data_IF_663841574704
#
_entry.id   IF_663841574704
#
_cell.length_a   1.000
_cell.length_b   1.000
_cell.length_c   1.000
_cell.angle_alpha   90.00
_cell.angle_beta   90.00
_cell.angle_gamma   90.00
#
_symmetry.space_group_name_H-M   'P 1'
#
loop_
_entity.id
_entity.type
_entity.pdbx_description
1 polymer ?
#
# COMPACT_ATOMS: atom_id res chain seq x y z
N UNK A 1 28.65 -0.73 -7.57
CA UNK A 1 26.92 -1.49 -7.51
C UNK A 1 26.36 -0.83 -7.46
N UNK A 2 25.39 -0.45 -8.32
CA UNK A 2 24.03 0.22 -7.77
C UNK A 2 23.22 -0.86 -7.11
N UNK A 3 22.89 -0.69 -5.33
CA UNK A 3 22.15 -1.13 -5.25
C UNK A 3 20.50 -1.21 -5.89
N UNK A 4 20.06 -2.55 -5.66
CA UNK A 4 18.72 -2.84 -6.44
C UNK A 4 17.71 -2.56 -5.16
N UNK A 5 16.81 -1.52 -5.79
CA UNK A 5 15.81 -0.93 -4.84
C UNK A 5 14.54 -1.59 -4.87
N UNK A 6 13.36 -1.07 -3.70
CA UNK A 6 12.63 -1.68 -3.65
C UNK A 6 11.58 -0.15 -4.21
N UNK A 7 10.18 -0.46 -4.59
CA UNK A 7 9.40 0.46 -4.54
C UNK A 7 8.06 0.15 -4.30
N UNK A 8 7.01 0.94 -3.52
CA UNK A 8 5.50 0.57 -2.76
C UNK A 8 4.91 2.02 -3.30
N UNK A 9 3.58 1.80 -3.82
CA UNK A 9 2.83 2.96 -4.23
C UNK A 9 1.42 2.11 -3.79
N UNK A 10 0.22 3.43 -3.09
CA UNK A 10 -0.64 2.94 -3.00
C UNK A 10 -1.65 3.80 -4.00
N UNK A 11 -2.71 3.15 -4.63
CA UNK A 11 -3.69 3.47 -5.70
C UNK A 11 -4.60 3.21 -5.17
N UNK A 12 -6.03 4.22 -5.61
CA UNK A 12 -7.24 4.61 -5.46
C UNK A 12 -7.64 3.72 -7.00
N UNK A 13 -9.30 3.11 -6.71
CA UNK A 13 -9.71 3.48 -8.02
C UNK A 13 -11.00 3.58 -8.24
N UNK A 14 -11.73 4.16 -8.49
CA UNK A 14 -13.08 4.25 -8.69
C UNK A 14 -13.86 4.20 -9.81
N UNK A 15 -14.23 3.09 -10.82
CA UNK A 15 -14.64 2.83 -11.50
C UNK A 15 -13.51 3.09 -13.07
N UNK A 16 -13.66 4.00 -14.07
CA UNK A 16 -12.63 4.29 -14.71
C UNK A 16 -11.62 5.86 -14.07
N UNK A 17 -11.58 5.75 -13.14
CA UNK A 17 -10.72 6.78 -12.41
C UNK A 17 -9.75 6.19 -11.36
N UNK A 18 -8.41 6.62 -11.50
CA UNK A 18 -7.37 5.80 -11.13
C UNK A 18 -6.90 7.25 -9.88
N UNK A 19 -6.10 7.41 -9.14
CA UNK A 19 -5.34 8.18 -8.43
C UNK A 19 -4.45 7.44 -7.61
N UNK A 20 -2.97 8.17 -7.61
CA UNK A 20 -2.07 7.80 -6.89
C UNK A 20 -2.30 8.46 -5.16
N UNK A 21 -2.82 8.07 -4.29
CA UNK A 21 -2.36 8.01 -3.29
C UNK A 21 -0.91 8.64 -2.77
N UNK A 22 0.33 8.11 -2.80
CA UNK A 22 1.50 8.16 -2.46
C UNK A 22 2.59 7.36 -3.30
N UNK A 23 3.80 7.43 -2.93
CA UNK A 23 4.90 6.27 -3.82
C UNK A 23 6.07 6.75 -2.85
N UNK A 24 6.86 5.34 -2.41
CA UNK A 24 7.89 5.47 -1.93
C UNK A 24 8.69 4.50 -2.83
N UNK A 25 10.08 5.29 -2.33
CA UNK A 25 11.37 4.18 -3.37
C UNK A 25 12.42 4.09 -1.97
N UNK A 26 12.60 2.98 -1.23
CA UNK A 26 13.41 2.35 -0.47
C UNK A 26 14.51 1.82 -0.83
N UNK A 27 15.93 1.13 -0.21
CA UNK A 27 16.80 0.18 -0.52
C UNK A 27 16.49 -0.89 -0.12
N UNK A 28 15.51 -1.56 0.75
CA UNK A 28 15.37 -2.06 1.56
C UNK A 28 13.48 -2.99 1.25
N UNK A 29 13.57 -4.14 0.96
CA UNK A 29 12.21 -4.80 0.96
C UNK A 29 11.60 -4.57 2.39
N UNK A 30 12.10 -5.17 3.37
CA UNK A 30 11.38 -4.89 5.09
C UNK A 30 10.86 -3.23 5.02
N UNK A 31 11.44 -1.82 4.47
CA UNK A 31 11.15 -0.68 4.67
C UNK A 31 10.40 -0.79 3.30
N UNK A 32 9.73 -1.33 2.65
CA UNK A 32 9.01 -1.05 1.76
C UNK A 32 7.52 -1.78 1.94
N UNK A 33 7.58 -3.22 2.73
CA UNK A 33 6.76 -3.87 3.85
C UNK A 33 6.25 -3.01 4.39
N UNK A 34 7.28 -2.60 5.58
CA UNK A 34 6.66 -1.52 6.95
C UNK A 34 5.99 -0.27 6.16
N UNK A 35 6.51 0.33 5.08
CA UNK A 35 5.53 1.56 4.43
C UNK A 35 4.35 1.36 4.60
N UNK A 36 4.06 -0.11 3.62
CA UNK A 36 3.04 -0.34 2.80
C UNK A 36 1.72 -0.63 4.30
N UNK A 37 2.60 -1.27 4.95
CA UNK A 37 1.63 -1.71 6.60
C UNK A 37 1.16 -0.25 7.45
N UNK A 38 2.24 0.37 7.21
CA UNK A 38 2.04 1.68 8.16
C UNK A 38 0.78 2.50 7.58
N UNK A 39 0.85 2.43 6.05
CA UNK A 39 -0.16 3.06 5.00
C UNK A 39 -1.79 1.97 5.19
N UNK A 40 -1.33 1.11 5.15
CA UNK A 40 -2.72 0.57 5.29
C UNK A 40 -3.63 0.74 6.71
N UNK A 41 -2.86 0.89 8.03
CA UNK A 41 -2.89 1.26 9.29
C UNK A 41 -3.89 2.77 9.45
N UNK A 42 -3.15 3.57 8.99
CA UNK A 42 -3.74 5.00 8.57
C UNK A 42 -4.54 5.25 7.79
N UNK A 43 -4.73 4.13 6.67
CA UNK A 43 -5.74 4.41 6.12
C UNK A 43 -7.35 3.64 6.39
N UNK A 44 -6.84 2.71 7.37
CA UNK A 44 -8.19 2.03 8.52
C UNK A 44 -8.56 2.97 9.73
N UNK A 45 -7.52 4.05 10.25
CA UNK A 45 -7.59 4.31 11.48
C UNK A 45 -7.96 5.62 11.36
N UNK A 46 -7.41 6.28 9.91
CA UNK A 46 -8.29 7.27 9.26
C UNK A 46 -9.92 7.45 9.20
N UNK A 47 -10.60 6.24 8.95
CA UNK A 47 -12.02 5.52 9.08
C UNK A 47 -12.62 5.99 9.81
N UNK A 48 -13.61 7.39 9.82
CA UNK A 48 -14.15 8.02 11.23
C UNK A 48 -13.67 8.80 12.20
N UNK A 49 -12.51 9.01 11.92
CA UNK A 49 -11.81 10.09 12.39
C UNK A 49 -11.77 11.18 11.48
N UNK A 50 -11.74 12.18 11.52
CA UNK A 50 -12.12 13.30 10.73
C UNK A 50 -11.11 14.48 11.05
N UNK A 51 -10.05 13.38 12.06
CA UNK A 51 -8.42 14.43 11.84
C UNK A 51 -7.83 13.86 10.79
N UNK A 52 -7.41 14.50 10.26
CA UNK A 52 -6.55 14.23 8.67
C UNK A 52 -5.22 14.68 9.38
N UNK A 53 -4.37 14.22 9.71
CA UNK A 53 -3.04 14.30 10.64
C UNK A 53 -2.12 13.91 8.78
N UNK A 54 -2.02 14.81 7.51
CA UNK A 54 -1.30 14.15 6.34
C UNK A 54 0.32 14.87 6.85
N UNK A 55 1.21 14.04 7.61
CA UNK A 55 2.35 13.97 7.74
C UNK A 55 3.32 14.15 6.14
N UNK A 56 3.81 14.84 6.03
CA UNK A 56 4.97 14.43 4.59
C UNK A 56 5.32 13.39 4.63
N UNK A 57 4.77 12.77 3.50
CA UNK A 57 5.50 11.46 3.23
C UNK A 57 4.42 10.51 3.33
N UNK A 58 3.13 10.92 3.81
CA UNK A 58 2.54 9.80 3.86
C UNK A 58 1.06 9.97 2.65
N UNK A 59 0.29 8.80 2.59
CA UNK A 59 -0.58 8.77 1.24
C UNK A 59 -2.04 9.64 2.04
N UNK A 60 -2.02 10.07 1.04
CA UNK A 60 -3.35 10.76 1.25
C UNK A 60 -4.64 10.36 1.88
N UNK A 61 -5.50 10.71 2.33
CA UNK A 61 -6.68 10.00 3.53
C UNK A 61 -7.90 9.88 2.27
N UNK A 62 -8.45 8.65 2.26
CA UNK A 62 -9.97 7.98 1.97
C UNK A 62 -10.78 7.78 2.59
N UNK A 63 -11.58 8.29 2.01
CA UNK A 63 -13.12 7.91 2.60
C UNK A 63 -13.53 6.76 2.48
N UNK A 64 -13.73 5.98 3.23
CA UNK A 64 -14.72 4.47 3.10
C UNK A 64 -16.19 4.72 3.55
N UNK A 65 -16.77 3.67 2.88
CA UNK A 65 -18.41 4.06 3.06
C UNK A 65 -18.63 3.18 3.84
N UNK A 66 -17.83 1.99 4.20
CA UNK A 66 -18.22 0.62 4.93
C UNK A 66 -16.92 0.06 6.05
N UNK A 67 -17.21 -0.44 6.69
CA UNK A 67 -15.97 -1.43 7.48
C UNK A 67 -15.52 -1.90 6.99
N UNK A 68 -16.00 -2.68 5.72
CA UNK A 68 -14.84 -4.04 5.47
C UNK A 68 -13.65 -4.17 4.81
N UNK A 69 -13.60 -2.49 3.78
CA UNK A 69 -12.17 -1.89 3.16
C UNK A 69 -11.57 -1.73 4.57
N UNK A 70 -11.51 -0.76 5.29
CA UNK A 70 -10.74 -0.31 6.51
C UNK A 70 -10.49 -1.90 7.26
N UNK A 71 -11.60 -2.96 7.82
CA UNK A 71 -11.56 -3.76 8.35
C UNK A 71 -9.80 -4.74 7.92
N UNK A 72 -10.32 -4.81 6.51
CA UNK A 72 -9.44 -5.87 5.45
C UNK A 72 -7.64 -4.63 5.42
N UNK A 73 -7.72 -3.72 5.44
CA UNK A 73 -6.74 -3.12 5.47
C UNK A 73 -6.04 -3.44 7.12
N UNK A 74 -6.81 -3.40 7.96
CA UNK A 74 -6.39 -3.25 9.05
C UNK A 74 -5.88 -5.04 9.35
N UNK A 75 -6.56 -6.19 8.87
CA UNK A 75 -6.42 -7.59 8.94
C UNK A 75 -5.22 -7.74 8.35
N UNK A 76 -5.26 -7.19 7.02
CA UNK A 76 -3.67 -7.46 6.57
C UNK A 76 -2.36 -6.83 7.11
N UNK A 77 -2.43 -5.94 7.36
CA UNK A 77 -1.40 -4.88 8.10
C UNK A 77 -1.32 -5.65 9.49
N UNK A 78 -1.42 -6.27 9.97
CA UNK A 78 -1.42 -7.38 11.58
C UNK A 78 -1.57 -8.99 12.01
N UNK A 79 -1.53 -8.95 10.56
CA UNK A 79 -1.73 -10.76 10.28
C UNK A 79 -0.42 -11.38 10.12
N UNK A 80 0.28 -11.59 10.40
CA UNK A 80 1.83 -12.41 10.32
C UNK A 80 2.13 -13.06 9.64
N UNK A 81 1.11 -13.80 9.51
CA UNK A 81 1.05 -15.04 7.73
C UNK A 81 1.22 -14.16 6.67
N UNK A 82 0.13 -13.21 6.46
CA UNK A 82 0.31 -11.82 5.43
C UNK A 82 1.22 -11.62 4.93
N UNK A 83 1.99 -10.99 6.41
CA UNK A 83 3.17 -9.93 6.17
C UNK A 83 4.60 -10.43 5.88
N UNK A 84 4.33 -12.27 6.36
CA UNK A 84 5.79 -12.93 5.51
C UNK A 84 5.21 -13.75 4.60
N UNK A 85 4.18 -13.82 4.23
CA UNK A 85 4.08 -14.05 2.65
C UNK A 85 4.69 -13.01 2.08
N UNK A 86 3.79 -11.48 2.00
CA UNK A 86 4.38 -10.89 1.46
C UNK A 86 6.07 -10.43 1.25
N UNK A 87 6.81 -10.17 2.00
CA UNK A 87 7.92 -10.47 2.40
C UNK A 87 8.84 -11.33 1.51
N UNK A 88 8.50 -12.52 1.45
CA UNK A 88 8.87 -13.65 0.85
C UNK A 88 8.63 -13.04 -0.91
N UNK A 89 7.49 -12.85 -1.32
CA UNK A 89 6.94 -12.24 -2.31
C UNK A 89 7.71 -11.19 -3.28
N UNK A 90 8.66 -10.39 -2.15
CA UNK A 90 9.35 -9.05 -2.77
C UNK A 90 10.95 -10.09 -2.44
N UNK A 91 10.85 -10.88 -1.71
CA UNK A 91 12.59 -11.63 -1.90
C UNK A 91 12.77 -12.27 -3.01
N UNK A 92 11.46 -13.07 -3.24
CA UNK A 92 11.60 -13.51 -5.03
C UNK A 92 11.78 -12.63 -5.80
N UNK A 93 11.72 -11.39 -5.79
CA UNK A 93 11.47 -10.33 -7.07
C UNK A 93 9.96 -10.43 -7.20
N UNK A 94 8.85 -10.77 -6.93
CA UNK A 94 7.81 -10.69 -7.42
C UNK A 94 6.93 -9.75 -6.78
N UNK A 95 6.32 -8.81 -7.67
CA UNK A 95 5.52 -7.56 -7.39
C UNK A 95 4.18 -8.29 -5.92
N UNK A 96 4.35 -7.60 -5.27
CA UNK A 96 3.12 -7.72 -3.90
C UNK A 96 1.77 -6.74 -4.70
N UNK A 97 0.57 -7.26 -4.33
CA UNK A 97 -0.51 -6.48 -4.27
C UNK A 97 -1.54 -7.22 -3.54
N UNK A 98 -1.89 -6.06 -2.78
CA UNK A 98 -2.91 -6.01 -1.91
C UNK A 98 -4.39 -5.01 -1.96
N UNK A 99 -4.99 -5.52 -2.46
CA UNK A 99 -6.52 -5.12 -2.82
C UNK A 99 -7.64 -5.19 -2.10
N UNK A 100 -8.35 -4.26 -1.37
CA UNK A 100 -9.48 -4.13 -0.99
C UNK A 100 -10.70 -3.02 -1.72
N UNK A 101 -11.80 -3.64 -1.73
CA UNK A 101 -12.74 -3.02 -2.30
C UNK A 101 -13.99 -2.14 -1.26
N UNK A 102 -14.24 -1.42 -1.41
CA UNK A 102 -15.48 -0.73 -0.86
C UNK A 102 -16.82 -0.93 -1.92
N UNK A 103 -17.50 -2.30 -1.71
CA UNK A 103 -18.61 -2.08 -2.43
C UNK A 103 -19.92 -1.08 -2.42
N UNK A 104 -20.08 -0.19 -1.62
CA UNK A 104 -20.93 1.00 -1.14
C UNK A 104 -21.09 1.42 -2.49
N UNK A 105 -19.65 1.96 -2.93
CA UNK A 105 -19.27 3.18 -3.98
C UNK A 105 -18.34 2.39 -5.07
N UNK A 106 -18.01 1.38 -4.94
CA UNK A 106 -16.96 0.82 -6.32
C UNK A 106 -15.88 1.05 -6.54
N UNK A 107 -15.21 1.43 -4.64
CA UNK A 107 -13.70 2.28 -4.94
C UNK A 107 -12.57 1.13 -4.31
N UNK A 108 -11.91 0.98 -5.19
CA UNK A 108 -11.02 -0.12 -4.43
C UNK A 108 -9.53 0.38 -4.43
N UNK A 109 -9.22 -0.06 -3.57
CA UNK A 109 -7.81 0.72 -2.72
C UNK A 109 -6.82 -0.52 -3.04
N UNK A 110 -5.52 -0.44 -3.80
CA UNK A 110 -4.48 -0.79 -3.77
C UNK A 110 -3.40 -0.64 -3.37
N UNK A 111 -3.08 -1.53 -2.30
CA UNK A 111 -1.42 -1.73 -2.42
C UNK A 111 -0.50 -2.64 -2.92
N UNK A 112 0.38 -1.58 -3.39
CA UNK A 112 1.35 -1.94 -4.17
C UNK A 112 3.33 -2.03 -4.04
N UNK A 113 3.91 -3.21 -4.01
CA UNK A 113 4.81 -3.15 -3.44
C UNK A 113 5.96 -4.13 -4.89
N UNK A 114 6.84 -3.96 -5.55
CA UNK A 114 7.86 -4.32 -6.21
C UNK A 114 9.39 -3.67 -6.24
N UNK A 115 10.22 -4.91 -6.82
CA UNK A 115 12.03 -4.62 -6.42
C UNK A 115 11.57 -3.99 -7.91
N UNK A 116 12.75 -3.18 -7.58
CA UNK A 116 13.14 -1.76 -8.94
C UNK A 116 14.58 -2.48 -9.43
N UNK A 117 14.76 -3.08 -10.37
CA UNK A 117 15.67 -3.73 -10.67
C UNK A 117 16.36 -1.98 -11.45
N UNK A 118 17.59 -1.93 -11.16
CA UNK A 118 18.43 -0.49 -11.85
C UNK A 118 17.75 -1.13 -13.40
N UNK A 119 17.17 -0.15 -14.06
CA UNK A 119 17.11 0.07 -15.40
C UNK A 119 18.35 0.02 -16.32
N UNK A 120 18.86 -1.30 -17.31
CA UNK A 120 19.93 -0.70 -17.91
C UNK A 120 19.36 0.09 -18.86
N UNK A 121 19.94 1.27 -18.63
CA UNK A 121 19.94 1.94 -19.53
C UNK A 121 20.62 1.58 -20.75
N UNK A 122 20.42 1.50 -22.00
CA UNK A 122 21.10 1.23 -23.15
C UNK A 122 21.89 2.62 -23.49
#
# INVERSE_FOLDING_TARGET
>A
MMRAGYAAEVTLAAGQRFASLGRVSVRNRRLVLLWLRRQALRLADGHGSGVRDESPGDVRSVLFHGSDAPEGLRFWATDHHRQDDAIRTLEAGFPLQFTVLDPAVGLSLTLAGWHTSPAHRP
#
